data_IF_081272801691
#
_entry.id   IF_081272801691
#
_cell.length_a   1.000
_cell.length_b   1.000
_cell.length_c   1.000
_cell.angle_alpha   90.00
_cell.angle_beta   90.00
_cell.angle_gamma   90.00
#
_symmetry.space_group_name_H-M   'P 1'
#
loop_
_entity.id
_entity.type
_entity.pdbx_description
1 polymer ?
#
# COMPACT_ATOMS: atom_id res chain seq x y z
N UNK A 1 5.35 -2.28 20.05
CA UNK A 1 4.37 -1.99 18.72
C UNK A 1 4.29 -0.39 18.40
N UNK A 2 4.50 -0.38 17.03
CA UNK A 2 5.11 1.02 16.69
C UNK A 2 3.97 1.44 15.60
N UNK A 3 3.25 2.99 15.42
CA UNK A 3 2.32 3.12 14.52
C UNK A 3 2.93 3.24 13.25
N UNK A 4 2.33 2.39 11.97
CA UNK A 4 3.26 2.45 10.70
C UNK A 4 1.55 2.57 9.85
N UNK A 5 1.98 2.87 8.58
CA UNK A 5 1.04 3.19 7.43
C UNK A 5 0.96 1.76 6.81
N UNK A 6 0.09 1.39 6.64
CA UNK A 6 -0.12 0.18 5.81
C UNK A 6 -0.78 0.46 4.84
N UNK A 7 0.12 0.47 3.73
CA UNK A 7 -0.37 0.56 1.91
C UNK A 7 -1.62 -1.06 1.44
N UNK A 8 -2.41 -0.47 1.42
CA UNK A 8 -3.19 -1.44 1.01
C UNK A 8 -3.97 -1.38 -0.38
N UNK A 9 -3.45 -2.15 -1.37
CA UNK A 9 -3.64 -2.44 -2.95
C UNK A 9 -4.78 -3.43 -3.32
N UNK A 10 -6.13 -2.92 -3.50
CA UNK A 10 -7.12 -3.77 -4.69
C UNK A 10 -7.27 -3.63 -5.89
N UNK A 11 -7.08 -4.87 -6.33
CA UNK A 11 -7.07 -4.92 -7.79
C UNK A 11 -8.16 -5.88 -8.24
N UNK A 12 -9.15 -4.98 -9.15
CA UNK A 12 -10.57 -5.38 -9.52
C UNK A 12 -11.27 -5.70 -8.14
N UNK A 13 -11.23 -4.73 -7.33
CA UNK A 13 -12.02 -4.97 -6.21
C UNK A 13 -11.47 -5.77 -4.53
N UNK A 14 -10.78 -6.40 -5.47
CA UNK A 14 -9.71 -7.07 -4.16
C UNK A 14 -8.83 -6.84 -3.85
N UNK A 15 -8.78 -6.86 -2.59
CA UNK A 15 -7.45 -7.14 -2.11
C UNK A 15 -6.34 -7.73 -1.67
N UNK A 16 -5.18 -7.15 -2.38
CA UNK A 16 -4.19 -8.11 -2.66
C UNK A 16 -3.07 -8.28 -1.45
N UNK A 17 -3.13 -9.49 -0.67
CA UNK A 17 -2.07 -9.14 0.52
C UNK A 17 -0.89 -9.07 -0.11
N UNK A 18 -0.15 -9.87 -1.72
CA UNK A 18 0.63 -9.73 -1.68
C UNK A 18 1.63 -8.17 -1.89
N UNK A 19 0.94 -7.42 -2.06
CA UNK A 19 1.24 -6.02 -2.24
C UNK A 19 0.84 -4.88 -0.77
N UNK A 20 0.91 -5.78 -0.04
CA UNK A 20 0.74 -5.51 1.10
C UNK A 20 2.06 -4.72 1.64
N UNK A 21 2.22 -3.37 2.26
CA UNK A 21 3.64 -3.12 2.33
C UNK A 21 3.13 -2.25 3.91
N UNK A 22 4.53 -2.17 4.65
CA UNK A 22 4.25 -0.84 5.53
C UNK A 22 5.01 0.37 5.93
N UNK A 23 4.55 1.08 6.16
CA UNK A 23 5.24 2.59 5.81
C UNK A 23 5.77 3.49 7.24
N UNK A 24 6.30 4.06 7.76
CA UNK A 24 6.70 4.58 8.63
C UNK A 24 5.94 6.42 8.54
N UNK A 25 6.46 6.33 7.19
CA UNK A 25 5.58 8.16 7.09
C UNK A 25 3.97 7.88 5.94
N UNK A 26 3.72 8.80 6.10
CA UNK A 26 2.29 8.87 5.82
C UNK A 26 2.57 9.25 4.48
N UNK A 27 3.35 10.21 4.43
CA UNK A 27 3.91 10.99 3.10
C UNK A 27 4.77 9.70 1.53
N UNK A 28 5.12 9.30 2.36
CA UNK A 28 5.86 7.70 1.63
C UNK A 28 4.67 7.06 1.22
N UNK A 29 3.77 6.33 2.04
CA UNK A 29 2.92 5.67 1.87
C UNK A 29 1.98 6.33 0.83
N UNK A 30 1.53 7.89 1.11
CA UNK A 30 0.46 8.07 -0.26
C UNK A 30 1.46 8.31 -1.25
N UNK A 31 2.31 8.69 -1.62
CA UNK A 31 3.30 8.50 -3.03
C UNK A 31 3.47 6.89 -3.69
N UNK A 32 3.54 6.05 -2.68
CA UNK A 32 3.20 5.02 -3.55
C UNK A 32 1.94 4.83 -3.58
N UNK A 33 0.95 4.67 -3.14
CA UNK A 33 -0.16 4.28 -3.38
C UNK A 33 -0.43 5.24 -4.56
N UNK A 34 -0.16 6.21 -4.87
CA UNK A 34 -0.40 7.44 -5.67
C UNK A 34 0.02 6.69 -7.54
N UNK A 35 1.36 6.37 -7.20
CA UNK A 35 2.17 5.80 -8.13
C UNK A 35 1.35 4.64 -8.59
N UNK A 36 1.17 3.52 -7.46
CA UNK A 36 0.34 2.31 -7.97
C UNK A 36 -0.88 2.66 -8.48
N UNK A 37 -1.87 3.63 -8.25
CA UNK A 37 -2.87 4.07 -9.01
C UNK A 37 -2.76 4.07 -10.51
N UNK A 38 -1.95 5.18 -10.69
CA UNK A 38 -1.58 5.79 -12.17
C UNK A 38 -0.89 4.22 -13.00
N UNK A 39 0.04 3.54 -12.17
CA UNK A 39 0.28 2.65 -13.16
C UNK A 39 -0.74 1.86 -13.60
N UNK A 40 -1.46 1.64 -12.49
CA UNK A 40 -2.54 0.39 -13.13
C UNK A 40 -3.91 0.85 -13.73
N UNK A 41 -3.87 2.14 -13.78
CA UNK A 41 -4.95 2.66 -15.29
C UNK A 41 -3.86 2.76 -16.49
N UNK A 42 -2.44 2.59 -16.86
CA UNK A 42 -1.83 2.82 -18.10
C UNK A 42 -1.26 1.06 -18.20
N UNK A 43 -1.26 0.60 -17.41
CA UNK A 43 -0.92 -0.65 -18.02
C UNK A 43 -2.27 -1.95 -18.56
N UNK A 44 -1.13 -2.60 -19.31
CA UNK A 44 -1.94 -4.31 -20.04
C UNK A 44 -3.56 -4.53 -19.47
N UNK A 45 -3.23 -4.49 -18.21
CA UNK A 45 -4.59 -5.29 -17.67
C UNK A 45 -5.75 -4.74 -17.77
N UNK A 46 -5.67 -3.85 -17.82
CA UNK A 46 -7.52 -2.58 -17.89
C UNK A 46 -7.90 -3.18 -16.63
N UNK A 47 -7.60 -3.64 -15.43
CA UNK A 47 -8.15 -3.89 -14.53
C UNK A 47 -7.94 -2.21 -13.40
N UNK A 48 -9.08 -2.37 -12.86
CA UNK A 48 -8.99 -0.63 -11.95
C UNK A 48 -8.35 -1.41 -10.56
N UNK A 49 -7.06 -0.33 -10.39
CA UNK A 49 -5.89 -0.56 -8.88
C UNK A 49 -6.61 0.48 -8.28
N UNK A 50 -7.15 0.25 -7.18
CA UNK A 50 -6.97 1.28 -6.03
C UNK A 50 -5.89 1.07 -5.27
N UNK A 51 -5.16 2.21 -4.43
CA UNK A 51 -4.60 2.00 -3.31
C UNK A 51 -4.73 2.92 -2.20
N UNK A 52 -4.07 2.65 -1.00
CA UNK A 52 -5.07 3.63 0.00
C UNK A 52 -4.15 3.67 1.83
N UNK A 53 -3.63 4.30 2.22
CA UNK A 53 -3.25 3.91 3.07
C UNK A 53 -3.58 4.00 4.49
N UNK A 54 -3.84 3.43 5.73
CA UNK A 54 -4.21 3.82 7.11
C UNK A 54 -3.38 3.08 7.82
N UNK A 55 -3.80 3.87 9.40
CA UNK A 55 -3.05 3.96 9.79
C UNK A 55 -2.82 2.55 10.92
N UNK A 56 -1.64 1.71 11.91
CA UNK A 56 -1.64 0.62 11.74
C UNK A 56 -0.81 0.29 12.80
N UNK A 57 -1.10 0.05 13.92
CA UNK A 57 -0.10 -0.33 15.21
C UNK A 57 0.55 -1.78 14.85
N UNK A 58 1.66 -1.88 14.50
CA UNK A 58 2.62 -3.05 14.19
C UNK A 58 3.67 -3.87 14.65
N UNK A 59 4.60 -4.83 15.16
CA UNK A 59 5.65 -5.37 15.38
C UNK A 59 6.80 -5.17 14.27
N UNK A 60 7.17 -4.57 14.58
CA UNK A 60 8.73 -4.51 13.61
C UNK A 60 9.68 -5.25 13.39
N UNK A 61 8.93 -6.49 14.53
CA UNK A 61 10.00 -7.70 14.46
C UNK A 61 9.09 -8.15 13.54
N UNK A 62 8.20 -8.16 13.28
CA UNK A 62 7.20 -9.65 12.36
C UNK A 62 7.01 -9.22 11.32
N UNK A 63 7.38 -7.56 10.95
CA UNK A 63 6.81 -6.75 9.80
C UNK A 63 7.93 -5.91 9.24
N UNK A 64 8.20 -5.95 7.84
CA UNK A 64 8.92 -4.80 7.47
C UNK A 64 8.34 -3.61 7.09
N UNK A 65 9.15 -2.79 8.02
CA UNK A 65 8.46 -1.51 7.99
C UNK A 65 9.61 -0.79 7.59
N UNK A 66 8.81 -0.02 5.60
CA UNK A 66 10.07 1.17 5.20
C UNK A 66 9.66 2.17 5.25
N UNK A 67 10.57 3.02 4.85
CA UNK A 67 11.32 4.07 5.65
C UNK A 67 10.94 5.24 4.29
#
# INVERSE_FOLDING_TARGET
MILAFMLVVMVNGDIDPKATSYWFSLTRCRYFAEQLTVQGTHRKYHTPVMAYCVPKYVNPKKVAVHD
#
